data_IF_929727804214
#
_entry.id   IF_929727804214
#
_cell.length_a   1.000
_cell.length_b   1.000
_cell.length_c   1.000
_cell.angle_alpha   90.00
_cell.angle_beta   90.00
_cell.angle_gamma   90.00
#
_symmetry.space_group_name_H-M   'P 1'
#
loop_
_entity.id
_entity.type
_entity.pdbx_description
1 polymer ?
#
# COMPACT_ATOMS: atom_id res chain seq x y z
N UNK A 1 -67.02 5.81 26.76
CA UNK A 1 -65.21 5.14 26.72
C UNK A 1 -65.23 5.32 25.22
N UNK A 2 -64.25 6.11 25.00
CA UNK A 2 -62.99 6.31 23.17
C UNK A 2 -62.39 5.95 23.56
N UNK A 3 -61.46 4.89 23.08
CA UNK A 3 -60.14 4.69 22.65
C UNK A 3 -60.14 4.99 21.87
N UNK A 4 -58.62 5.91 21.95
CA UNK A 4 -57.52 6.57 21.01
C UNK A 4 -56.44 5.24 20.66
N UNK A 5 -56.17 5.07 19.22
CA UNK A 5 -55.24 4.00 18.62
C UNK A 5 -54.45 4.58 18.32
N UNK A 6 -52.94 4.96 19.01
CA UNK A 6 -51.73 5.65 19.18
C UNK A 6 -51.27 4.70 17.80
N UNK A 7 -51.19 4.94 16.58
CA UNK A 7 -50.39 4.51 15.56
C UNK A 7 -48.78 5.37 15.63
N UNK A 8 -48.03 4.25 15.87
CA UNK A 8 -46.48 4.71 16.16
C UNK A 8 -45.73 3.87 14.91
N UNK A 9 -45.44 4.97 14.08
CA UNK A 9 -44.94 5.07 12.70
C UNK A 9 -43.52 5.16 13.05
N UNK A 10 -43.38 3.79 12.43
CA UNK A 10 -41.36 3.46 12.92
C UNK A 10 -41.15 4.45 11.13
N UNK A 11 -40.43 5.24 11.77
CA UNK A 11 -38.98 5.35 10.59
C UNK A 11 -38.12 4.26 10.38
N UNK A 12 -38.29 3.55 9.70
CA UNK A 12 -37.47 3.25 8.72
C UNK A 12 -36.23 3.91 8.09
N UNK A 13 -35.25 4.04 9.25
CA UNK A 13 -33.72 5.08 8.59
C UNK A 13 -32.81 4.13 7.71
N UNK A 14 -33.46 3.94 6.35
CA UNK A 14 -31.83 2.88 5.22
C UNK A 14 -31.02 3.95 5.37
N UNK A 15 -30.13 3.86 5.91
CA UNK A 15 -28.24 3.71 5.82
C UNK A 15 -28.09 3.85 4.77
N UNK A 16 -27.82 4.60 3.85
CA UNK A 16 -27.06 4.43 2.53
C UNK A 16 -25.62 4.35 3.00
N UNK A 17 -24.93 3.12 2.46
CA UNK A 17 -23.56 2.87 2.37
C UNK A 17 -22.94 3.83 1.65
N UNK A 18 -22.21 4.50 1.95
CA UNK A 18 -21.07 5.50 1.25
C UNK A 18 -20.43 4.53 -0.02
N UNK A 19 -20.27 4.58 -1.05
CA UNK A 19 -19.54 3.66 -1.75
C UNK A 19 -18.49 3.56 -1.52
N UNK A 20 -17.13 2.67 -1.25
CA UNK A 20 -16.08 3.07 -1.24
C UNK A 20 -14.97 3.73 -2.50
N UNK A 21 -14.17 3.99 -1.65
CA UNK A 21 -13.02 4.58 -2.63
C UNK A 21 -12.53 3.62 -3.45
N UNK A 22 -11.56 3.61 -4.57
CA UNK A 22 -10.80 2.67 -5.22
C UNK A 22 -10.09 2.59 -4.51
N UNK A 23 -9.33 3.37 -3.60
CA UNK A 23 -7.89 3.08 -2.53
C UNK A 23 -8.45 2.22 -1.95
N UNK A 24 -9.64 2.46 -0.62
CA UNK A 24 -9.79 1.48 0.40
C UNK A 24 -10.38 -0.01 -0.60
N UNK A 25 -11.10 0.15 -1.92
CA UNK A 25 -11.03 -1.32 -2.66
C UNK A 25 -9.33 -1.99 -2.86
N UNK A 26 -8.62 -1.34 -3.32
CA UNK A 26 -7.06 -1.44 -2.90
C UNK A 26 -6.69 -2.39 -1.74
N UNK A 27 -6.84 -1.51 -0.54
CA UNK A 27 -6.72 -2.06 0.85
C UNK A 27 -7.17 -3.66 1.37
N UNK A 28 -8.91 -3.01 1.01
CA UNK A 28 -9.46 -4.50 1.20
C UNK A 28 -9.02 -6.08 0.46
N UNK A 29 -8.56 -5.87 -0.60
CA UNK A 29 -8.10 -7.05 -1.49
C UNK A 29 -6.67 -7.37 -0.99
N UNK A 30 -5.91 -6.04 -0.62
CA UNK A 30 -4.24 -6.72 -0.09
C UNK A 30 -5.05 -7.51 1.34
N UNK A 31 -5.93 -6.80 2.22
CA UNK A 31 -6.19 -7.30 3.43
C UNK A 31 -6.88 -8.75 3.42
N UNK A 32 -7.40 -9.04 2.02
CA UNK A 32 -8.14 -10.37 1.92
C UNK A 32 -7.34 -11.34 1.47
N UNK A 33 -5.98 -11.00 0.62
CA UNK A 33 -5.05 -11.63 0.51
C UNK A 33 -4.32 -11.97 1.19
N UNK A 34 -3.94 -11.32 2.60
CA UNK A 34 -3.62 -11.42 4.39
C UNK A 34 -3.69 -12.79 4.83
N UNK A 35 -5.52 -12.26 4.76
CA UNK A 35 -6.20 -12.96 5.85
C UNK A 35 -5.87 -14.40 5.53
N UNK A 36 -6.28 -14.72 3.71
CA UNK A 36 -6.72 -15.92 3.00
C UNK A 36 -5.44 -16.83 2.53
N UNK A 37 -4.27 -16.23 2.36
CA UNK A 37 -2.94 -16.77 2.43
C UNK A 37 -2.72 -18.19 2.99
N UNK A 38 -1.87 -19.30 2.79
CA UNK A 38 -1.37 -20.37 3.27
C UNK A 38 -0.04 -20.49 3.57
N UNK A 39 -0.01 -20.39 2.21
CA UNK A 39 2.18 -20.18 2.09
C UNK A 39 2.12 -18.68 0.99
N UNK A 40 3.22 -17.85 1.50
CA UNK A 40 3.80 -17.07 0.60
C UNK A 40 5.13 -17.22 0.81
N UNK A 41 5.65 -16.96 -0.27
CA UNK A 41 7.68 -16.22 -0.50
C UNK A 41 7.80 -15.49 -1.25
N UNK A 42 9.05 -14.43 -0.57
CA UNK A 42 9.24 -13.15 -1.51
C UNK A 42 10.64 -14.06 -2.52
N UNK A 43 10.22 -13.83 -3.48
CA UNK A 43 10.75 -14.30 -4.68
C UNK A 43 10.43 -13.32 -6.14
N UNK A 44 11.26 -12.84 -6.56
CA UNK A 44 11.30 -12.32 -8.10
C UNK A 44 10.49 -13.06 -9.70
N UNK A 45 10.29 -14.12 -9.22
CA UNK A 45 9.95 -14.84 -9.89
C UNK A 45 8.70 -15.25 -9.58
N UNK A 46 7.38 -14.53 -10.09
CA UNK A 46 5.99 -15.01 -9.67
C UNK A 46 5.37 -15.90 -9.93
N UNK A 47 4.63 -16.56 -9.17
CA UNK A 47 3.83 -17.64 -9.04
C UNK A 47 2.20 -17.38 -7.74
N UNK A 48 1.76 -16.95 -8.43
CA UNK A 48 0.07 -16.91 -7.88
C UNK A 48 -1.13 -18.05 -8.06
N UNK A 49 -1.51 -18.49 -6.95
CA UNK A 49 -2.33 -19.37 -6.62
C UNK A 49 -3.61 -19.43 -5.82
N UNK A 50 -4.33 -18.63 -6.27
CA UNK A 50 -5.52 -17.80 -5.58
C UNK A 50 -6.30 -19.13 -4.91
N UNK A 51 -6.90 -19.86 -5.32
CA UNK A 51 -7.68 -20.87 -5.17
C UNK A 51 -6.88 -21.77 -4.11
N UNK A 52 -5.78 -22.15 -4.05
CA UNK A 52 -5.17 -22.32 -2.95
C UNK A 52 -4.13 -21.97 -1.83
N UNK A 53 -4.47 -20.70 -2.18
CA UNK A 53 -3.95 -19.42 -1.22
C UNK A 53 -2.47 -19.31 -1.12
N UNK A 54 -1.67 -19.86 -2.16
CA UNK A 54 -0.08 -19.88 -2.77
C UNK A 54 0.24 -18.66 -3.17
N UNK A 55 1.10 -18.09 -2.80
CA UNK A 55 1.59 -16.57 -3.19
C UNK A 55 2.99 -16.66 -2.99
N UNK A 56 3.89 -16.76 -4.65
CA UNK A 56 5.20 -16.10 -4.27
C UNK A 56 5.66 -15.38 -5.17
N UNK A 57 6.30 -13.93 -4.72
CA UNK A 57 6.11 -12.73 -5.24
C UNK A 57 7.37 -11.97 -4.70
N UNK A 58 7.37 -10.98 -5.26
CA UNK A 58 8.23 -9.26 -4.59
C UNK A 58 7.68 -8.74 -4.83
N UNK A 59 7.54 -7.58 -3.92
CA UNK A 59 6.85 -6.50 -3.15
C UNK A 59 5.70 -5.81 -4.44
N UNK A 60 6.19 -5.31 -5.70
CA UNK A 60 5.98 -4.57 -6.74
C UNK A 60 5.07 -5.78 -7.67
N UNK A 61 5.26 -6.99 -7.98
CA UNK A 61 4.45 -8.27 -7.97
C UNK A 61 3.37 -8.59 -7.20
N UNK A 62 3.35 -8.05 -6.14
CA UNK A 62 2.30 -8.58 -5.15
C UNK A 62 1.34 -6.84 -5.41
N UNK A 63 1.89 -5.67 -5.52
CA UNK A 63 1.34 -4.69 -5.71
C UNK A 63 0.43 -4.76 -6.92
N UNK A 64 1.52 -5.24 -8.02
CA UNK A 64 0.45 -5.43 -9.53
C UNK A 64 -0.37 -6.25 -9.45
N UNK A 65 -0.42 -7.35 -8.61
CA UNK A 65 -1.72 -8.07 -8.68
C UNK A 65 -3.20 -7.47 -7.59
N UNK A 66 -2.40 -6.51 -6.99
CA UNK A 66 -3.63 -6.29 -6.09
C UNK A 66 -4.35 -5.43 -7.18
N UNK A 67 -3.73 -4.60 -7.96
CA UNK A 67 -4.32 -3.30 -8.60
C UNK A 67 -4.62 -4.07 -9.70
N UNK A 68 -4.51 -5.19 -10.57
CA UNK A 68 -4.80 -5.91 -11.79
C UNK A 68 -6.18 -6.18 -11.50
N UNK A 69 -6.80 -6.54 -9.66
CA UNK A 69 -7.83 -7.05 -9.22
C UNK A 69 -9.15 -5.98 -9.62
N UNK A 70 -8.66 -4.91 -9.13
CA UNK A 70 -9.47 -3.86 -8.27
C UNK A 70 -9.19 -2.44 -9.28
N UNK A 71 -7.77 -2.02 -9.44
CA UNK A 71 -7.80 -0.70 -10.63
C UNK A 71 -6.99 -1.12 -11.72
N UNK A 72 -7.67 -2.29 -12.78
CA UNK A 72 -7.05 -2.29 -13.73
C UNK A 72 -6.54 -1.03 -14.58
N UNK A 73 -7.16 -0.14 -14.96
CA UNK A 73 -6.97 0.83 -15.64
C UNK A 73 -5.54 1.24 -14.99
N UNK A 74 -5.95 1.89 -13.81
CA UNK A 74 -4.18 2.59 -12.86
C UNK A 74 -3.02 1.61 -13.30
N UNK A 75 -3.14 0.20 -13.09
CA UNK A 75 -2.56 -0.88 -13.42
C UNK A 75 -1.64 -0.43 -14.55
N UNK A 76 -2.61 -0.39 -16.06
CA UNK A 76 -2.17 0.04 -17.02
C UNK A 76 -1.46 1.21 -17.80
N UNK A 77 -1.60 2.05 -16.68
CA UNK A 77 -0.66 3.64 -16.63
C UNK A 77 0.70 3.07 -15.99
N UNK A 78 1.57 2.64 -15.72
CA UNK A 78 2.50 2.65 -14.88
C UNK A 78 3.10 1.71 -15.99
N UNK A 79 4.70 2.34 -16.41
CA UNK A 79 4.90 1.40 -16.98
C UNK A 79 5.81 0.49 -17.17
N UNK A 80 6.40 -0.50 -18.31
CA UNK A 80 6.77 -1.55 -18.13
C UNK A 80 7.59 -1.80 -18.57
N UNK A 81 9.27 -1.91 -17.69
CA UNK A 81 10.33 -2.24 -19.05
C UNK A 81 10.37 -3.53 -20.02
N UNK A 82 10.86 -3.41 -20.71
CA UNK A 82 10.75 -4.44 -22.17
C UNK A 82 11.11 -5.49 -21.50
N UNK A 83 12.06 -6.09 -20.98
CA UNK A 83 12.20 -6.87 -19.77
C UNK A 83 11.64 -7.82 -18.65
N UNK A 84 10.09 -7.20 -18.49
CA UNK A 84 10.01 -7.39 -17.42
C UNK A 84 8.13 -7.64 -17.33
N UNK A 85 7.44 -8.91 -17.07
CA UNK A 85 6.25 -8.78 -16.83
C UNK A 85 5.02 -8.04 -16.03
N UNK A 86 5.77 -7.05 -15.19
CA UNK A 86 5.18 -6.34 -14.42
C UNK A 86 5.86 -5.16 -14.05
N UNK A 87 5.35 -3.83 -13.45
CA UNK A 87 5.65 -2.59 -13.28
C UNK A 87 7.10 -3.02 -12.08
N UNK A 88 8.29 -2.51 -12.26
CA UNK A 88 8.99 -3.04 -10.39
C UNK A 88 9.04 -1.46 -9.90
N UNK A 89 9.30 -1.31 -8.22
CA UNK A 89 9.52 -0.46 -7.54
C UNK A 89 9.93 0.75 -8.47
N UNK A 90 10.61 0.55 -8.75
CA UNK A 90 11.63 2.04 -9.70
C UNK A 90 10.67 2.73 -10.28
N UNK A 91 9.79 2.09 -11.17
CA UNK A 91 8.79 2.41 -12.16
C UNK A 91 7.54 3.04 -11.22
N UNK A 92 6.98 2.29 -10.33
CA UNK A 92 6.12 2.98 -9.27
C UNK A 92 6.51 4.84 -9.04
N UNK A 93 7.99 4.47 -8.45
CA UNK A 93 8.94 5.57 -8.21
C UNK A 93 8.53 6.47 -9.21
N UNK A 94 8.82 6.29 -10.33
CA UNK A 94 9.68 7.24 -11.52
C UNK A 94 8.24 7.91 -11.83
N UNK A 95 7.08 6.99 -11.81
CA UNK A 95 5.82 7.18 -12.41
C UNK A 95 4.93 8.36 -11.21
N UNK A 96 5.31 8.04 -10.04
CA UNK A 96 4.39 9.15 -8.92
C UNK A 96 5.06 10.04 -8.80
N UNK A 97 6.09 10.48 -9.23
CA UNK A 97 6.86 11.34 -9.01
C UNK A 97 6.80 12.55 -10.49
N UNK A 98 6.21 11.80 -11.73
CA UNK A 98 5.67 12.43 -12.65
C UNK A 98 4.30 13.17 -12.38
N UNK A 99 4.01 12.54 -11.59
CA UNK A 99 2.10 13.06 -11.11
C UNK A 99 2.24 14.06 -10.41
N UNK A 100 3.13 14.65 -10.09
CA UNK A 100 3.11 15.59 -9.38
C UNK A 100 2.78 17.25 -10.78
N UNK A 101 3.14 16.98 -11.69
CA UNK A 101 3.41 18.05 -12.84
C UNK A 101 2.68 17.61 -14.08
N UNK A 102 2.04 16.24 -13.84
CA UNK A 102 1.26 15.84 -15.19
C UNK A 102 -0.05 14.99 -14.29
N UNK A 103 -1.28 15.67 -14.57
CA UNK A 103 -2.44 15.12 -13.48
C UNK A 103 -2.73 13.85 -14.76
N UNK A 104 -3.10 12.95 -13.86
CA UNK A 104 -3.67 11.84 -14.59
C UNK A 104 -5.26 11.15 -13.67
N UNK A 105 -5.77 11.10 -14.60
CA UNK A 105 -7.35 10.30 -14.53
C UNK A 105 -7.52 9.32 -13.17
N UNK A 106 -6.43 8.59 -13.52
CA UNK A 106 -6.39 7.04 -12.75
C UNK A 106 -5.32 7.01 -11.33
N UNK A 107 -5.02 7.91 -10.74
CA UNK A 107 -3.39 8.63 -10.37
C UNK A 107 -3.33 9.58 -9.53
N UNK A 108 -3.45 9.68 -8.53
CA UNK A 108 -3.31 11.01 -7.71
C UNK A 108 -2.17 10.89 -6.51
N UNK A 109 -0.85 12.31 -6.96
CA UNK A 109 0.14 12.35 -5.99
C UNK A 109 -0.34 12.79 -4.63
N UNK A 110 -0.21 12.09 -3.76
CA UNK A 110 -0.18 12.76 -2.34
C UNK A 110 1.13 12.85 -2.01
N UNK A 111 1.29 14.38 -2.04
CA UNK A 111 2.64 14.81 -1.42
C UNK A 111 2.73 14.95 0.23
N UNK A 112 1.99 14.74 0.93
CA UNK A 112 2.21 14.47 2.16
C UNK A 112 1.78 13.62 3.03
N UNK A 113 2.68 13.40 4.22
CA UNK A 113 2.46 11.80 4.65
C UNK A 113 0.64 11.84 5.56
N UNK A 114 0.65 13.20 5.83
CA UNK A 114 -1.06 13.64 6.52
C UNK A 114 -1.76 13.06 5.52
N UNK A 115 -1.93 13.26 4.76
CA UNK A 115 -3.01 13.07 3.70
C UNK A 115 -3.13 11.73 3.21
N UNK A 116 -1.97 10.34 3.16
CA UNK A 116 -2.38 9.29 3.27
C UNK A 116 -3.51 8.85 3.78
N UNK A 117 -3.76 8.02 3.33
CA UNK A 117 -4.84 6.75 3.41
C UNK A 117 -4.82 5.36 3.11
N UNK A 118 -6.20 4.59 3.51
CA UNK A 118 -5.65 3.09 3.38
C UNK A 118 -5.58 3.28 2.06
N UNK A 119 -5.09 1.69 1.31
CA UNK A 119 -4.96 1.67 -0.56
C UNK A 119 -4.07 2.55 -0.79
N UNK A 120 -3.51 3.84 -0.52
CA UNK A 120 -2.30 4.34 -0.68
C UNK A 120 -1.47 3.70 -0.99
N UNK A 121 -0.32 4.39 -2.28
CA UNK A 121 0.70 3.46 -2.36
C UNK A 121 1.82 4.15 -1.86
N UNK A 122 3.29 3.71 -1.49
CA UNK A 122 4.54 4.23 -0.87
C UNK A 122 5.33 3.15 -1.61
N UNK A 123 6.62 4.26 -2.90
CA UNK A 123 7.21 3.63 -3.47
C UNK A 123 8.48 4.54 -3.07
N UNK A 124 9.36 3.58 -3.25
CA UNK A 124 10.95 4.05 -3.41
C UNK A 124 11.73 3.67 -3.69
N UNK A 125 12.72 4.58 -4.43
CA UNK A 125 13.77 3.97 -5.30
C UNK A 125 15.42 3.87 -4.44
N UNK A 126 16.02 3.05 -4.43
CA UNK A 126 17.76 2.96 -3.91
C UNK A 126 17.79 3.41 -4.87
N UNK A 127 19.34 4.16 -4.46
CA UNK A 127 20.54 4.91 -5.30
C UNK A 127 21.12 3.86 -6.31
N UNK A 128 21.47 4.20 -7.53
CA UNK A 128 21.62 2.99 -8.50
C UNK A 128 23.03 2.65 -8.65
N UNK A 129 24.06 3.48 -7.71
CA UNK A 129 24.96 3.53 -7.53
C UNK A 129 25.04 2.44 -6.75
N UNK A 130 24.26 1.64 -6.01
CA UNK A 130 24.32 -0.04 -5.61
C UNK A 130 24.45 -0.73 -6.82
N UNK A 131 25.29 -1.93 -6.81
CA UNK A 131 25.13 -2.88 -7.54
C UNK A 131 23.85 -4.27 -7.36
N UNK A 132 23.01 -3.53 -6.52
CA UNK A 132 21.92 -4.05 -6.24
C UNK A 132 21.00 -4.61 -7.32
N UNK A 133 20.55 -5.94 -7.25
CA UNK A 133 19.31 -6.52 -8.57
C UNK A 133 18.16 -5.99 -8.12
N UNK A 134 18.01 -5.64 -6.79
CA UNK A 134 16.66 -4.92 -6.47
C UNK A 134 16.66 -2.96 -6.61
N UNK A 135 15.37 -2.70 -6.83
CA UNK A 135 15.30 -1.05 -7.54
C UNK A 135 14.76 0.17 -6.95
N UNK A 136 14.05 -0.63 -5.86
CA UNK A 136 13.35 0.25 -4.50
C UNK A 136 12.42 -1.17 -3.72
N UNK A 137 11.50 -0.40 -3.37
CA UNK A 137 10.76 -1.23 -2.76
C UNK A 137 9.16 -0.36 -3.20
N UNK A 138 7.94 -1.36 -2.57
CA UNK A 138 6.88 -0.58 -2.76
C UNK A 138 5.50 -1.24 -1.87
N UNK A 139 4.82 -0.90 -1.23
CA UNK A 139 3.81 -1.20 -0.37
C UNK A 139 2.70 -0.33 -0.09
N UNK A 140 1.54 -1.02 0.15
CA UNK A 140 0.33 -0.85 0.12
C UNK A 140 -0.14 -0.36 2.07
N UNK A 141 -0.22 0.83 1.94
CA UNK A 141 -1.03 1.42 3.21
C UNK A 141 -1.97 0.96 3.78
N UNK A 142 -2.02 0.59 5.30
CA UNK A 142 -2.93 -0.45 5.95
C UNK A 142 -3.73 0.59 6.73
N UNK A 143 -2.98 1.46 7.33
CA UNK A 143 -3.81 2.55 8.47
C UNK A 143 -3.08 3.56 8.05
N UNK A 144 -4.21 4.77 8.68
CA UNK A 144 -3.93 6.19 8.56
C UNK A 144 -2.45 6.19 9.46
N UNK A 145 -1.32 7.22 8.79
CA UNK A 145 -0.17 7.92 9.75
C UNK A 145 -0.86 8.18 11.37
N UNK A 146 0.31 7.33 12.12
CA UNK A 146 0.04 7.85 13.64
C UNK A 146 1.61 9.18 13.71
N UNK A 147 1.59 10.10 14.11
CA UNK A 147 2.27 11.28 14.34
C UNK A 147 2.98 10.46 15.99
N UNK A 148 4.26 10.00 16.36
CA UNK A 148 4.83 9.81 17.45
C UNK A 148 5.93 10.64 17.81
N UNK A 149 6.67 11.60 17.27
CA UNK A 149 7.49 12.75 17.41
C UNK A 149 7.41 13.69 16.07
N UNK A 150 7.51 15.32 16.38
CA UNK A 150 7.16 16.22 15.76
C UNK A 150 7.52 15.96 13.94
N UNK A 151 8.63 15.13 13.98
CA UNK A 151 8.89 14.82 12.01
C UNK A 151 8.69 13.08 12.05
N UNK A 152 8.41 12.57 13.13
CA UNK A 152 8.35 10.66 12.79
C UNK A 152 7.07 9.99 12.87
N UNK A 153 6.30 9.93 11.37
CA UNK A 153 5.43 8.84 11.92
C UNK A 153 5.63 7.42 11.58
N UNK A 154 4.63 6.99 12.30
CA UNK A 154 4.39 5.44 11.77
C UNK A 154 3.21 4.85 11.28
N UNK A 155 3.63 4.02 10.03
CA UNK A 155 2.61 3.37 9.29
C UNK A 155 2.18 2.46 9.21
N UNK A 156 1.14 1.24 9.53
CA UNK A 156 1.08 0.29 9.00
C UNK A 156 1.00 0.22 7.58
N UNK A 157 1.68 -1.40 7.13
CA UNK A 157 1.37 -1.10 5.98
C UNK A 157 1.53 -2.99 5.36
N UNK A 158 1.25 -3.30 4.02
CA UNK A 158 1.37 -4.67 3.74
C UNK A 158 2.03 -4.47 2.43
N UNK A 159 2.98 -5.40 2.72
CA UNK A 159 3.65 -5.73 1.25
C UNK A 159 4.26 -6.93 1.38
N UNK A 160 4.92 -7.63 0.32
CA UNK A 160 5.85 -8.86 0.33
C UNK A 160 7.28 -8.35 0.33
N UNK A 161 7.90 -8.96 1.48
CA UNK A 161 9.33 -8.84 1.54
C UNK A 161 9.96 -10.12 2.33
N UNK A 162 11.58 -10.08 2.47
CA UNK A 162 12.16 -10.91 2.82
C UNK A 162 12.48 -10.50 4.69
N UNK A 163 12.56 -9.04 4.77
CA UNK A 163 12.59 -8.64 5.93
C UNK A 163 11.36 -8.30 6.57
N UNK A 164 11.14 -8.23 7.87
CA UNK A 164 10.00 -8.12 8.61
C UNK A 164 10.11 -7.02 9.11
N UNK A 165 9.07 -6.36 9.48
CA UNK A 165 8.82 -4.60 10.13
C UNK A 165 8.65 -5.54 11.50
N UNK A 166 8.08 -3.87 11.86
CA UNK A 166 8.34 -4.06 13.67
C UNK A 166 6.39 -4.68 13.74
N UNK A 167 5.84 -5.14 14.75
CA UNK A 167 4.55 -5.82 14.91
C UNK A 167 3.96 -6.59 14.04
N UNK A 168 5.26 -7.27 12.92
CA UNK A 168 4.57 -7.80 11.68
C UNK A 168 3.93 -9.34 11.58
N UNK A 169 3.19 -9.67 11.00
CA UNK A 169 1.85 -10.84 11.07
C UNK A 169 3.10 -11.78 10.60
N UNK A 170 4.55 -11.73 10.15
CA UNK A 170 5.09 -13.02 9.27
C UNK A 170 5.48 -13.68 10.42
N UNK A 171 5.32 -15.47 10.75
CA UNK A 171 5.89 -16.25 11.09
C UNK A 171 7.26 -16.08 11.66
N UNK A 172 7.94 -15.84 12.72
CA UNK A 172 9.50 -16.08 13.39
C UNK A 172 9.85 -17.00 11.78
N UNK A 173 11.29 -16.49 11.15
CA UNK A 173 11.86 -16.58 9.97
C UNK A 173 11.23 -16.83 8.96
N UNK A 174 10.03 -16.39 8.62
CA UNK A 174 9.15 -16.55 7.29
C UNK A 174 9.27 -15.50 6.55
N UNK A 175 9.09 -15.26 5.32
CA UNK A 175 9.41 -14.09 4.08
C UNK A 175 8.16 -13.63 3.37
N UNK A 176 7.96 -13.45 2.56
CA UNK A 176 6.56 -13.43 1.47
C UNK A 176 5.64 -12.47 2.19
N UNK A 177 4.30 -11.95 1.91
CA UNK A 177 3.41 -11.49 2.28
C UNK A 177 3.12 -11.31 3.49
N UNK A 178 3.16 -9.74 4.00
CA UNK A 178 2.87 -9.38 5.46
C UNK A 178 2.28 -8.22 5.80
N UNK A 179 1.76 -8.16 7.38
CA UNK A 179 1.41 -6.57 7.57
C UNK A 179 2.53 -5.81 8.46
N UNK A 180 2.69 -4.85 8.56
CA UNK A 180 3.72 -4.32 9.83
C UNK A 180 3.68 -3.11 10.21
N UNK A 181 4.50 -2.56 10.88
CA UNK A 181 4.48 -1.28 10.88
C UNK A 181 6.10 -0.40 10.62
N UNK A 182 6.10 0.74 9.83
CA UNK A 182 7.12 1.20 9.40
C UNK A 182 7.28 2.33 10.25
N UNK A 183 8.56 3.16 10.16
CA UNK A 183 8.43 4.61 10.23
C UNK A 183 8.85 5.88 9.45
N UNK A 184 8.61 6.68 9.35
CA UNK A 184 8.73 7.44 8.02
C UNK A 184 9.23 9.08 9.05
N UNK A 185 10.18 9.63 8.32
CA UNK A 185 10.66 10.79 7.92
C UNK A 185 10.34 12.01 7.76
N UNK A 186 9.81 13.36 7.94
CA UNK A 186 9.09 14.04 7.11
C UNK A 186 9.75 15.75 7.18
N UNK A 187 10.40 16.17 6.00
CA UNK A 187 9.94 17.83 5.94
C UNK A 187 9.47 18.49 6.63
N UNK A 188 9.69 20.03 6.61
CA UNK A 188 8.92 20.86 7.28
C UNK A 188 7.32 21.03 6.38
N UNK A 189 7.84 20.44 5.31
CA UNK A 189 6.51 20.53 4.54
C UNK A 189 5.65 19.17 4.79
N UNK A 190 5.55 17.90 5.42
CA UNK A 190 5.11 16.85 5.67
C UNK A 190 5.73 15.84 4.55
N UNK A 191 6.27 16.11 3.62
CA UNK A 191 7.08 15.13 2.65
C UNK A 191 7.90 14.42 3.00
N UNK A 192 7.85 12.84 2.81
CA UNK A 192 9.00 11.89 3.11
C UNK A 192 10.10 12.15 2.95
N UNK A 193 10.99 12.34 3.46
CA UNK A 193 12.45 12.08 3.36
C UNK A 193 13.26 11.22 3.67
N UNK A 194 12.96 10.22 4.64
CA UNK A 194 13.63 8.96 5.11
C UNK A 194 12.73 8.12 5.85
N UNK A 195 12.86 6.71 5.94
CA UNK A 195 12.50 5.84 6.82
C UNK A 195 12.97 4.37 7.80
N UNK A 196 12.08 4.33 8.70
CA UNK A 196 13.29 2.58 9.44
C UNK A 196 12.06 1.67 8.98
N UNK A 197 12.89 0.56 8.57
CA UNK A 197 12.01 -0.77 8.65
C UNK A 197 11.68 -0.91 9.36
N UNK A 198 11.83 -0.71 10.51
CA UNK A 198 11.54 -1.62 12.05
C UNK A 198 12.04 -0.74 13.41
N UNK A 199 11.08 -0.57 14.39
CA UNK A 199 11.77 0.44 15.59
C UNK A 199 13.12 -0.09 16.05
N UNK A 200 13.68 -1.35 15.60
CA UNK A 200 14.71 -1.58 16.01
C UNK A 200 16.08 -1.08 15.33
N UNK A 201 15.45 -0.80 14.20
CA UNK A 201 16.73 0.07 13.28
C UNK A 201 17.36 1.32 14.17
N UNK A 202 18.89 1.21 14.54
CA UNK A 202 19.41 2.35 14.99
C UNK A 202 19.47 4.20 13.64
N UNK A 203 19.73 3.50 12.28
CA UNK A 203 19.94 4.22 11.14
C UNK A 203 18.94 4.67 10.52
N UNK A 204 18.38 5.59 9.98
CA UNK A 204 17.99 6.08 8.87
C UNK A 204 18.01 6.08 7.38
N UNK A 205 17.31 5.10 6.96
CA UNK A 205 17.41 5.08 5.43
C UNK A 205 16.82 6.17 4.76
N UNK A 206 17.85 6.74 4.24
CA UNK A 206 17.32 7.86 3.15
C UNK A 206 17.28 7.67 1.65
N UNK A 207 15.92 7.58 1.55
CA UNK A 207 15.14 6.93 0.28
C UNK A 207 14.79 8.26 -0.40
N UNK A 208 14.48 8.16 -1.99
CA UNK A 208 13.69 9.29 -2.10
C UNK A 208 12.35 8.14 -2.25
N UNK A 209 11.26 9.32 -1.60
CA UNK A 209 10.26 8.36 -1.11
C UNK A 209 9.21 9.10 -2.02
N UNK A 210 8.02 8.59 -2.77
CA UNK A 210 6.74 9.38 -3.22
C UNK A 210 5.57 8.31 -3.13
N UNK A 211 4.77 8.56 -3.07
CA UNK A 211 3.05 8.11 -3.27
C UNK A 211 1.87 8.41 -3.79
N UNK A 212 1.45 7.55 -4.11
CA UNK A 212 -0.07 7.78 -5.49
C UNK A 212 -1.05 7.25 -4.32
N UNK A 213 -1.76 7.69 -5.35
CA UNK A 213 -3.48 6.83 -4.61
C UNK A 213 -4.20 6.96 -6.24
N UNK A 214 -4.75 5.26 -6.00
CA UNK A 214 -5.78 5.40 -7.37
C UNK A 214 -7.41 6.09 -7.67
N UNK A 215 -7.51 6.57 -8.12
CA UNK A 215 -8.49 7.43 -9.14
C UNK A 215 -9.58 6.80 -9.83
N UNK A 216 -11.01 7.15 -9.52
CA UNK A 216 -11.87 6.42 -11.03
C UNK A 216 -11.61 6.72 -12.26
#
# INVERSE_FOLDING_TARGET
>A
MKYAILCSLLWLTHSIATPLSLSDEVFQEAQHILQTQQESHYDHKTVINESKGYYRVDCSSFVCHVLRKKSPLALAMLPIDVHHVHARAQNFYDYFKQLESVPNAHWMAVKTLFDLERGDIIAWKYDLSSHKKDTGHVVIVAEKPIQEEQTLYRIRVIDASKGKHANDTRAKESDGIGSGDMWFRVNEKGAPIGLYWSSKEKKERQHFIVMGRVQH
#
